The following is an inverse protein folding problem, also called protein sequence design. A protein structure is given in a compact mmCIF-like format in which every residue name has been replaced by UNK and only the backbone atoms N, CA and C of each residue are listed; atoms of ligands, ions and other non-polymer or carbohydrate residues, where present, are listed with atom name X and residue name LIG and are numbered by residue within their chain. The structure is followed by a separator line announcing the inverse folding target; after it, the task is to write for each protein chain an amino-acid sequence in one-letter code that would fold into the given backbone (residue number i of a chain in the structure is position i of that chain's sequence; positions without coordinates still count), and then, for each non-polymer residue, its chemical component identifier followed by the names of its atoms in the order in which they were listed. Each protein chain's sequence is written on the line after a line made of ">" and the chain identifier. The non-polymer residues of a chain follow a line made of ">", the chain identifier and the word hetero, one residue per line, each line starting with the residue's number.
data_IF_851113239815
#
_entry.id   IF_851113239815
#
_cell.length_a   1.000
_cell.length_b   1.000
_cell.length_c   1.000
_cell.angle_alpha   90.00
_cell.angle_beta   90.00
_cell.angle_gamma   90.00
#
_symmetry.space_group_name_H-M   'P 1'
#
loop_
_entity.id
_entity.type
_entity.pdbx_description
1 polymer ?
#
# COMPACT_ATOMS: atom_id res chain seq x y z
N UNK A 1 -27.19 30.07 -70.20
CA UNK A 1 -26.75 30.65 -68.58
C UNK A 1 -24.97 29.91 -68.39
N UNK A 2 -23.85 30.35 -68.67
CA UNK A 2 -22.88 30.06 -68.93
C UNK A 2 -21.76 31.02 -67.64
N UNK A 3 -21.63 30.20 -66.90
CA UNK A 3 -20.66 30.48 -65.80
C UNK A 3 -19.19 30.80 -66.21
N UNK A 4 -18.11 31.62 -66.17
CA UNK A 4 -17.18 31.99 -66.29
C UNK A 4 -16.31 31.00 -65.88
N UNK A 5 -15.52 30.49 -66.21
CA UNK A 5 -14.60 29.55 -65.48
C UNK A 5 -13.32 30.46 -65.46
N UNK A 6 -12.92 31.11 -64.32
CA UNK A 6 -11.79 32.65 -63.95
C UNK A 6 -10.89 31.46 -63.11
N UNK A 7 -9.82 31.72 -63.94
CA UNK A 7 -8.61 31.06 -63.68
C UNK A 7 -7.71 31.50 -62.53
N UNK A 8 -7.87 30.73 -61.46
CA UNK A 8 -7.20 31.08 -59.52
C UNK A 8 -7.79 30.02 -58.59
N UNK A 9 -7.69 28.62 -58.95
CA UNK A 9 -8.00 27.54 -58.12
C UNK A 9 -6.94 27.19 -57.61
N UNK A 10 -5.57 27.07 -58.15
CA UNK A 10 -4.57 26.32 -57.71
C UNK A 10 -3.55 27.13 -56.78
N UNK A 11 -3.83 28.07 -56.65
CA UNK A 11 -3.09 29.48 -56.11
C UNK A 11 -3.40 29.57 -54.28
N UNK A 12 -5.01 29.51 -54.81
CA UNK A 12 -5.60 29.46 -53.15
C UNK A 12 -5.21 27.95 -52.81
N UNK A 13 -5.71 26.97 -53.54
CA UNK A 13 -5.66 25.71 -52.65
C UNK A 13 -4.17 25.54 -52.19
N UNK A 14 -3.15 25.75 -52.46
CA UNK A 14 -1.63 25.98 -51.52
C UNK A 14 -1.49 26.16 -50.38
N UNK A 15 -2.64 27.47 -50.94
CA UNK A 15 -2.45 28.70 -49.82
C UNK A 15 -3.62 28.23 -48.41
N UNK A 16 -3.80 27.45 -48.70
CA UNK A 16 -5.30 26.79 -47.81
C UNK A 16 -4.68 25.56 -47.22
N UNK A 17 -3.93 24.76 -47.57
CA UNK A 17 -3.51 23.84 -47.27
C UNK A 17 -1.67 24.54 -46.14
N UNK A 18 -1.29 25.37 -46.84
CA UNK A 18 -0.32 26.05 -45.60
C UNK A 18 -0.59 26.72 -44.59
N UNK A 19 -2.44 26.94 -44.80
CA UNK A 19 -2.65 27.23 -43.15
C UNK A 19 -3.68 26.45 -42.49
N UNK A 20 -3.14 24.92 -43.28
CA UNK A 20 -4.14 23.69 -42.45
C UNK A 20 -2.86 22.90 -41.14
N UNK A 21 -1.91 23.84 -40.61
CA UNK A 21 -1.23 23.88 -39.67
C UNK A 21 -1.89 23.13 -38.64
N UNK A 22 -3.42 22.87 -38.26
CA UNK A 22 -3.37 23.12 -36.87
C UNK A 22 -4.32 21.97 -36.18
N UNK A 23 -3.08 20.91 -37.03
CA UNK A 23 -3.29 19.79 -36.29
C UNK A 23 -2.09 18.98 -35.68
N UNK A 24 -0.92 19.19 -36.69
CA UNK A 24 -0.07 18.42 -36.73
C UNK A 24 1.52 18.52 -35.39
N UNK A 25 0.86 20.15 -35.47
CA UNK A 25 2.02 20.78 -34.29
C UNK A 25 1.40 20.29 -33.01
N UNK A 26 -0.16 20.46 -32.55
CA UNK A 26 -0.72 20.11 -31.59
C UNK A 26 -0.42 18.92 -31.23
N UNK A 27 -0.60 17.92 -31.68
CA UNK A 27 -0.23 16.75 -31.85
C UNK A 27 0.92 15.66 -31.40
N UNK A 28 1.70 16.21 -31.69
CA UNK A 28 3.59 15.56 -31.44
C UNK A 28 3.66 16.60 -30.05
N UNK A 29 3.56 17.45 -29.74
CA UNK A 29 3.64 18.25 -28.39
C UNK A 29 2.93 17.52 -27.18
N UNK A 30 1.56 17.54 -27.78
CA UNK A 30 0.94 16.65 -26.69
C UNK A 30 1.25 15.27 -26.06
N UNK A 31 1.79 14.60 -26.95
CA UNK A 31 2.39 13.50 -26.55
C UNK A 31 3.06 13.14 -26.06
N UNK A 32 4.12 14.35 -26.37
CA UNK A 32 5.46 14.51 -25.66
C UNK A 32 5.60 14.45 -24.11
N UNK A 33 4.40 15.48 -23.54
CA UNK A 33 4.25 16.24 -22.87
C UNK A 33 3.08 14.94 -21.36
N UNK A 34 2.22 14.05 -21.95
CA UNK A 34 1.87 12.86 -21.84
C UNK A 34 2.89 11.79 -21.24
N UNK A 35 3.48 11.65 -22.05
CA UNK A 35 4.95 10.58 -21.99
C UNK A 35 5.60 10.99 -20.60
N UNK A 36 5.97 12.53 -20.51
CA UNK A 36 7.08 12.64 -19.43
C UNK A 36 5.78 12.14 -18.19
N UNK A 37 4.42 12.99 -18.38
CA UNK A 37 3.63 12.15 -17.07
C UNK A 37 3.41 11.41 -16.51
N UNK A 38 3.41 10.37 -17.72
CA UNK A 38 3.31 9.05 -17.18
C UNK A 38 4.18 8.57 -16.85
N UNK A 39 5.40 8.71 -17.11
CA UNK A 39 6.71 8.61 -16.26
C UNK A 39 6.90 9.30 -15.30
N UNK A 40 6.72 10.37 -15.15
CA UNK A 40 6.28 11.08 -13.63
C UNK A 40 5.25 10.42 -12.84
N UNK A 41 4.38 9.56 -13.53
CA UNK A 41 3.25 9.72 -12.09
C UNK A 41 3.81 7.75 -11.62
N UNK A 42 4.07 7.14 -12.56
CA UNK A 42 5.14 5.84 -12.35
C UNK A 42 5.59 6.10 -11.38
N UNK A 43 6.56 6.96 -11.57
CA UNK A 43 7.90 7.07 -10.60
C UNK A 43 6.81 7.58 -9.19
N UNK A 44 6.30 8.61 -8.93
CA UNK A 44 4.96 9.03 -8.06
C UNK A 44 4.68 8.01 -7.52
N UNK A 45 3.87 6.86 -7.79
CA UNK A 45 3.48 5.71 -7.62
C UNK A 45 3.85 4.62 -6.76
N UNK A 46 5.24 4.78 -7.24
CA UNK A 46 6.05 3.91 -6.87
C UNK A 46 6.97 3.95 -5.57
N UNK A 47 7.28 5.52 -5.35
CA UNK A 47 6.85 5.76 -3.93
C UNK A 47 6.17 6.31 -3.26
N UNK A 48 4.38 6.60 -3.34
CA UNK A 48 3.90 6.08 -2.25
C UNK A 48 3.54 4.77 -2.03
N UNK A 49 3.78 3.61 -2.67
CA UNK A 49 3.52 2.53 -2.44
C UNK A 49 4.72 1.91 -1.75
N UNK A 50 6.10 2.59 -1.82
CA UNK A 50 6.66 1.92 -1.06
C UNK A 50 6.83 2.80 0.60
N UNK A 51 6.01 3.77 0.59
CA UNK A 51 5.85 5.20 1.59
C UNK A 51 5.02 3.98 2.17
N UNK A 52 3.45 4.01 2.10
CA UNK A 52 2.22 2.85 2.62
C UNK A 52 3.25 1.75 3.26
N UNK A 53 3.84 0.88 2.27
CA UNK A 53 4.37 -0.18 2.50
C UNK A 53 5.18 -0.45 3.69
N UNK A 54 6.02 0.99 4.08
CA UNK A 54 6.96 0.89 5.29
C UNK A 54 5.74 1.29 6.48
N UNK A 55 4.83 2.23 6.20
CA UNK A 55 3.94 2.41 7.74
C UNK A 55 3.59 1.24 7.68
N UNK A 56 2.75 0.72 7.07
CA UNK A 56 1.90 -0.56 7.18
C UNK A 56 2.92 -1.65 8.06
N UNK A 57 4.29 -1.72 7.71
CA UNK A 57 5.47 -2.94 8.40
C UNK A 57 5.51 -1.70 9.79
N UNK A 58 5.53 -0.54 10.08
CA UNK A 58 5.78 0.05 11.94
C UNK A 58 4.44 -0.56 12.34
N UNK A 59 3.54 -0.50 11.75
CA UNK A 59 2.33 -0.59 12.32
C UNK A 59 2.32 -2.16 12.57
N UNK A 60 2.70 -3.28 11.65
CA UNK A 60 2.91 -4.71 11.75
C UNK A 60 3.45 -4.77 13.31
N UNK A 61 5.00 -4.19 13.53
CA UNK A 61 5.68 -4.31 14.07
C UNK A 61 5.02 -3.89 15.40
N UNK A 62 4.02 -2.85 15.94
CA UNK A 62 3.66 -2.19 16.57
C UNK A 62 2.45 -3.23 17.33
N UNK A 63 1.97 -3.90 16.52
CA UNK A 63 1.09 -4.89 16.37
C UNK A 63 1.76 -6.18 17.13
N UNK A 64 2.76 -6.68 16.92
CA UNK A 64 3.68 -7.17 17.04
C UNK A 64 4.50 -7.72 18.42
N UNK A 65 4.96 -6.17 18.85
CA UNK A 65 5.47 -5.80 19.97
C UNK A 65 3.84 -5.30 21.65
N UNK A 66 2.88 -5.65 21.08
CA UNK A 66 1.97 -5.60 22.15
C UNK A 66 1.92 -6.78 23.06
N UNK A 67 1.76 -6.40 24.56
CA UNK A 67 2.13 -7.42 24.95
C UNK A 67 0.88 -8.08 25.49
N UNK A 68 0.48 -9.63 24.73
CA UNK A 68 -0.59 -10.21 25.07
C UNK A 68 -0.80 -10.97 25.96
N UNK A 69 0.25 -10.68 27.02
CA UNK A 69 0.03 -11.85 28.53
C UNK A 69 -0.78 -10.98 29.61
N UNK A 70 -1.63 -11.50 30.26
CA UNK A 70 -2.79 -11.02 31.52
C UNK A 70 -2.52 -11.45 32.60
N UNK A 71 -2.87 -11.81 34.03
CA UNK A 71 -3.03 -12.33 34.82
C UNK A 71 -3.87 -11.76 35.82
N UNK A 72 -4.45 -12.72 36.65
CA UNK A 72 -5.61 -12.80 37.62
C UNK A 72 -5.32 -13.51 38.63
N UNK A 73 -5.46 -12.61 39.75
CA UNK A 73 -4.97 -13.41 41.19
C UNK A 73 -5.94 -14.34 41.87
N UNK A 74 -5.81 -15.10 42.59
CA UNK A 74 -6.96 -15.80 43.17
C UNK A 74 -7.12 -15.25 44.29
N UNK A 75 -8.18 -15.68 44.91
CA UNK A 75 -8.37 -15.34 46.67
C UNK A 75 -8.37 -16.09 47.33
N UNK A 76 -8.26 -16.25 48.63
CA UNK A 76 -7.88 -16.99 49.24
C UNK A 76 -8.81 -16.77 50.96
N UNK A 77 -9.45 -17.16 51.68
CA UNK A 77 -9.97 -16.89 52.99
C UNK A 77 -10.55 -18.40 53.86
N UNK A 78 -11.05 -17.95 54.82
CA UNK A 78 -11.51 -18.76 55.86
C UNK A 78 -12.27 -20.41 55.39
N UNK A 79 -12.84 -19.95 54.52
CA UNK A 79 -13.43 -21.85 54.23
C UNK A 79 -13.47 -21.93 52.84
N UNK A 80 -13.16 -20.88 52.35
CA UNK A 80 -13.45 -20.85 50.40
C UNK A 80 -11.69 -20.31 49.65
N UNK A 81 -11.51 -20.99 48.55
CA UNK A 81 -10.39 -20.19 48.07
C UNK A 81 -11.05 -20.64 46.79
N UNK A 82 -10.33 -19.23 45.96
CA UNK A 82 -10.85 -19.45 44.35
C UNK A 82 -9.41 -19.54 43.72
N UNK A 83 -8.81 -20.20 42.81
CA UNK A 83 -7.77 -20.59 41.75
C UNK A 83 -7.21 -19.11 40.94
N UNK A 84 -6.24 -18.05 41.18
CA UNK A 84 -6.45 -17.42 39.94
C UNK A 84 -5.82 -18.28 38.71
N UNK A 85 -5.76 -17.11 37.62
CA UNK A 85 -5.06 -17.65 35.79
C UNK A 85 -4.62 -16.54 35.48
N UNK A 86 -4.07 -16.52 34.64
CA UNK A 86 -3.05 -16.11 33.62
C UNK A 86 -2.58 -16.97 32.72
N UNK A 87 -2.20 -15.79 31.74
CA UNK A 87 -1.34 -16.10 29.86
C UNK A 87 -0.07 -15.47 29.92
N UNK A 88 0.77 -16.11 29.74
CA UNK A 88 2.27 -15.45 29.51
C UNK A 88 2.40 -15.73 28.07
N UNK A 89 2.62 -15.00 26.87
CA UNK A 89 3.09 -14.80 25.77
C UNK A 89 4.54 -14.73 25.54
N UNK A 90 5.16 -15.80 25.27
CA UNK A 90 6.76 -15.57 25.14
C UNK A 90 6.49 -15.27 24.26
N UNK A 91 8.42 -14.53 23.78
CA UNK A 91 9.06 -14.49 22.45
C UNK A 91 9.16 -15.46 21.33
N UNK A 92 8.54 -15.75 20.27
CA UNK A 92 8.96 -16.34 19.19
C UNK A 92 10.41 -16.33 18.99
N UNK A 93 11.54 -17.36 19.53
CA UNK A 93 12.61 -17.46 19.48
C UNK A 93 12.91 -18.21 18.10
N UNK A 94 13.49 -17.70 16.81
CA UNK A 94 13.84 -18.46 15.89
C UNK A 94 14.70 -19.97 16.09
N UNK A 95 14.90 -20.45 17.35
CA UNK A 95 16.32 -21.44 17.71
C UNK A 95 15.10 -22.64 18.01
N UNK A 96 14.31 -22.72 18.21
CA UNK A 96 13.36 -24.07 18.45
C UNK A 96 13.28 -24.80 16.79
N UNK A 97 14.67 -25.40 16.87
CA UNK A 97 14.72 -26.36 15.49
C UNK A 97 13.86 -27.80 15.91
N UNK A 98 13.30 -27.72 17.57
CA UNK A 98 13.20 -29.49 17.98
C UNK A 98 11.93 -28.79 18.52
N UNK A 99 10.96 -28.81 17.90
CA UNK A 99 9.40 -29.85 18.35
C UNK A 99 8.77 -29.43 19.50
N UNK A 100 9.11 -28.60 20.14
CA UNK A 100 8.20 -28.28 21.44
C UNK A 100 8.21 -26.44 21.77
N UNK A 101 7.39 -25.72 20.74
CA UNK A 101 7.39 -24.44 21.16
C UNK A 101 6.33 -24.22 22.16
N UNK A 102 6.58 -24.45 23.50
CA UNK A 102 6.02 -23.63 24.47
C UNK A 102 5.86 -22.51 25.01
N UNK A 103 4.86 -21.97 23.87
CA UNK A 103 5.19 -20.52 24.09
C UNK A 103 3.75 -20.03 24.45
N UNK A 104 3.13 -20.91 25.49
CA UNK A 104 2.22 -20.50 26.03
C UNK A 104 2.09 -21.30 27.43
N UNK A 105 2.47 -20.52 28.54
CA UNK A 105 2.34 -20.91 30.10
C UNK A 105 1.04 -20.07 30.67
N UNK A 106 -0.36 -21.06 31.03
CA UNK A 106 -1.22 -21.04 30.79
C UNK A 106 -0.68 -21.37 33.02
N UNK A 107 -0.87 -20.63 33.88
CA UNK A 107 -0.79 -20.55 34.96
C UNK A 107 -2.34 -20.63 35.69
N UNK A 108 -2.48 -21.58 36.73
CA UNK A 108 -3.86 -21.89 36.93
C UNK A 108 -4.30 -22.75 37.99
N UNK A 109 -3.84 -23.56 38.70
CA UNK A 109 -4.26 -24.05 40.00
C UNK A 109 -3.00 -24.16 41.17
N UNK A 110 -3.47 -24.29 42.16
CA UNK A 110 -2.36 -24.35 43.38
C UNK A 110 -2.31 -25.67 43.62
N UNK A 111 -1.61 -26.64 42.72
CA UNK A 111 -0.60 -27.71 43.30
C UNK A 111 0.05 -28.35 41.92
N UNK A 112 0.49 -27.33 41.02
CA UNK A 112 1.16 -28.10 39.80
C UNK A 112 3.02 -27.66 40.11
N UNK A 113 3.18 -27.83 40.95
CA UNK A 113 5.12 -27.48 40.97
C UNK A 113 5.28 -28.97 41.76
#
# INVERSE_FOLDING_TARGET
>A
MTRPFGSNRCTNLVVTLWRDDRGFVVSVELILIITILVIGLIAGLTALRDAIVSELTDVARSVQGMNQSFGINGVAGAAANTAGSGFIDATDSPASITGSDQCIVVFGTANEL
#
